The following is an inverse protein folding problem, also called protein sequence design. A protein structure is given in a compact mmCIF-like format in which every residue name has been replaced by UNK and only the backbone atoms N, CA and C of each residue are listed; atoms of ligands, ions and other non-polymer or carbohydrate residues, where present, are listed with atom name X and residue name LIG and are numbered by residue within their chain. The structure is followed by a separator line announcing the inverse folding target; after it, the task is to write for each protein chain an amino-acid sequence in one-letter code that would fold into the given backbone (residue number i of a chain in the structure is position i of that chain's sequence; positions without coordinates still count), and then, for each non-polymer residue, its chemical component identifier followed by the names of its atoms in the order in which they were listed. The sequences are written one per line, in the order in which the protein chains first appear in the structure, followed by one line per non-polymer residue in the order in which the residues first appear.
data_IF_247403269628
#
_entry.id   IF_247403269628
#
_cell.length_a   1.000
_cell.length_b   1.000
_cell.length_c   1.000
_cell.angle_alpha   90.00
_cell.angle_beta   90.00
_cell.angle_gamma   90.00
#
_symmetry.space_group_name_H-M   'P 1'
#
loop_
_entity.id
_entity.type
_entity.pdbx_description
1 polymer ?
#
# COMPACT_ATOMS: atom_id res chain seq x y z
N UNK A 1 17.49 -12.36 -4.47
CA UNK A 1 16.71 -11.83 -2.86
C UNK A 1 16.78 -12.61 -1.97
N UNK A 2 17.41 -12.62 -0.88
CA UNK A 2 17.11 -14.43 0.57
C UNK A 2 15.72 -13.42 0.65
N UNK A 3 14.66 -14.76 1.46
CA UNK A 3 13.50 -14.30 2.12
C UNK A 3 13.76 -13.18 3.17
N UNK A 4 12.74 -12.38 3.05
CA UNK A 4 12.33 -11.61 4.29
C UNK A 4 11.87 -12.04 5.43
N UNK A 5 11.78 -11.68 6.83
CA UNK A 5 10.97 -11.79 7.52
C UNK A 5 9.40 -11.55 7.07
N UNK A 6 8.20 -12.37 8.08
CA UNK A 6 7.18 -11.90 7.60
C UNK A 6 6.69 -10.58 8.05
N UNK A 7 5.73 -10.15 7.71
CA UNK A 7 5.21 -8.53 7.80
C UNK A 7 4.52 -8.71 8.88
N UNK A 8 4.31 -7.40 10.04
CA UNK A 8 3.36 -7.14 11.46
C UNK A 8 2.18 -6.93 10.70
N UNK A 9 1.27 -7.18 10.53
CA UNK A 9 0.25 -6.35 10.20
C UNK A 9 -0.21 -4.73 11.43
N UNK A 10 -0.30 -3.95 10.65
CA UNK A 10 -0.35 -2.53 11.11
C UNK A 10 -1.95 -1.62 10.98
N UNK A 11 -2.32 -1.27 11.83
CA UNK A 11 -3.89 -0.83 11.65
C UNK A 11 -4.23 0.46 11.35
N UNK A 12 -2.98 1.30 11.71
CA UNK A 12 -2.72 2.58 11.14
C UNK A 12 -2.50 2.79 9.52
N UNK A 13 -1.72 1.53 9.01
CA UNK A 13 -1.41 1.57 7.50
C UNK A 13 -2.33 0.91 6.84
N UNK A 14 -3.01 0.13 7.50
CA UNK A 14 -4.52 -0.20 6.73
C UNK A 14 -5.57 0.76 7.01
N UNK A 15 -5.56 1.61 7.79
CA UNK A 15 -6.14 2.74 7.89
C UNK A 15 -6.05 3.82 6.62
N UNK A 16 -4.27 3.98 6.76
CA UNK A 16 -3.48 4.76 5.41
C UNK A 16 -4.41 4.72 4.17
N UNK A 17 -4.16 2.77 3.76
CA UNK A 17 -4.45 2.26 2.30
C UNK A 17 -5.90 2.27 1.81
N UNK A 18 -7.04 2.26 3.35
CA UNK A 18 -8.33 2.24 2.95
C UNK A 18 -8.75 3.76 2.56
N UNK A 19 -8.35 4.89 3.46
CA UNK A 19 -8.85 6.27 3.17
C UNK A 19 -7.91 6.63 1.72
N UNK A 20 -7.19 5.89 1.09
CA UNK A 20 -6.57 6.40 -0.23
C UNK A 20 -6.97 5.58 -1.18
N UNK A 21 -7.82 4.31 -1.01
CA UNK A 21 -8.05 3.96 -1.88
C UNK A 21 -9.56 4.17 -2.65
N UNK A 22 -10.23 4.94 -0.86
CA UNK A 22 -11.67 5.90 -1.19
C UNK A 22 -11.28 6.96 -2.12
N UNK A 23 -10.24 7.88 -1.46
CA UNK A 23 -9.75 8.76 -2.66
C UNK A 23 -9.29 8.73 -3.64
N UNK A 24 -8.51 8.10 -4.53
CA UNK A 24 -8.57 7.38 -5.65
C UNK A 24 -10.04 6.77 -6.54
N UNK A 25 -10.69 6.26 -5.72
CA UNK A 25 -12.11 5.91 -6.03
C UNK A 25 -13.14 7.00 -6.48
N UNK A 26 -12.73 8.33 -5.75
CA UNK A 26 -14.20 8.88 -5.63
C UNK A 26 -13.32 10.24 -6.63
N UNK A 27 -12.40 10.43 -6.55
CA UNK A 27 -11.91 11.41 -7.77
C UNK A 27 -11.45 10.94 -9.04
N UNK A 28 -12.04 9.43 -9.17
CA UNK A 28 -11.40 8.58 -10.55
C UNK A 28 -9.85 9.21 -10.83
N UNK A 29 -8.33 8.87 -9.87
CA UNK A 29 -7.52 8.83 -10.36
C UNK A 29 -6.87 7.55 -9.80
N UNK A 30 -5.59 7.41 -10.10
CA UNK A 30 -4.66 6.55 -9.90
C UNK A 30 -3.13 6.69 -9.87
N UNK A 31 -2.80 6.64 -8.98
CA UNK A 31 -1.13 7.27 -8.72
C UNK A 31 -0.97 7.10 -7.08
N UNK A 32 0.24 7.21 -6.86
CA UNK A 32 0.98 7.21 -5.70
C UNK A 32 0.95 8.46 -4.75
N UNK A 33 0.99 9.48 -5.75
CA UNK A 33 1.04 11.12 -5.41
C UNK A 33 -0.54 11.47 -5.60
N UNK A 34 -0.88 11.86 -4.57
CA UNK A 34 -2.29 12.78 -4.71
C UNK A 34 -2.20 13.64 -5.49
N UNK A 35 -3.60 14.58 -5.79
CA UNK A 35 -3.60 15.65 -6.83
C UNK A 35 -3.10 16.89 -6.00
N UNK A 36 -3.09 16.75 -5.01
CA UNK A 36 -2.70 18.06 -3.92
C UNK A 36 -1.02 17.64 -3.89
N UNK A 37 -0.36 16.32 -4.33
CA UNK A 37 1.22 16.04 -3.93
C UNK A 37 1.36 15.60 -2.65
N UNK A 38 0.47 14.69 -2.70
CA UNK A 38 0.64 14.14 -0.44
C UNK A 38 1.21 13.01 -1.37
N UNK A 39 1.92 12.42 -0.55
CA UNK A 39 3.19 11.01 -1.14
C UNK A 39 2.38 10.54 0.60
N UNK A 40 2.39 8.68 0.54
CA UNK A 40 2.35 7.80 1.26
C UNK A 40 2.97 7.69 2.57
N UNK A 41 3.95 8.35 2.77
CA UNK A 41 4.62 8.85 4.27
C UNK A 41 3.81 9.96 4.80
N UNK A 42 3.60 10.83 4.26
CA UNK A 42 2.95 11.91 4.44
C UNK A 42 1.55 11.90 5.11
N UNK A 43 0.49 10.69 3.90
CA UNK A 43 -0.70 10.03 4.52
C UNK A 43 -1.09 9.71 5.96
N UNK A 44 0.09 8.23 6.03
CA UNK A 44 0.33 7.51 7.09
C UNK A 44 0.51 8.44 8.39
N UNK A 45 1.47 9.20 8.24
CA UNK A 45 1.71 10.49 9.14
C UNK A 45 0.80 11.10 9.28
N UNK A 46 -0.47 11.26 8.56
CA UNK A 46 -2.03 12.14 9.20
C UNK A 46 -2.53 11.36 9.75
N UNK A 47 -2.35 10.15 9.63
CA UNK A 47 -3.07 9.09 10.72
C UNK A 47 -2.34 8.78 11.80
N UNK A 48 -1.24 9.36 12.28
CA UNK A 48 -0.51 9.57 13.57
C UNK A 48 0.73 8.55 13.58
N UNK A 49 0.60 7.36 12.16
CA UNK A 49 1.58 6.67 12.38
C UNK A 49 3.38 7.37 12.08
N UNK A 50 4.13 6.53 12.93
CA UNK A 50 5.14 6.93 13.17
C UNK A 50 6.53 6.72 12.60
N UNK A 51 6.19 5.76 11.68
CA UNK A 51 7.24 4.92 10.83
C UNK A 51 8.03 5.90 10.61
N UNK A 52 9.09 5.77 10.06
CA UNK A 52 10.68 6.36 9.07
C UNK A 52 10.48 6.21 7.47
N UNK A 53 9.83 4.40 7.58
CA UNK A 53 9.98 4.25 5.95
C UNK A 53 8.61 3.69 5.66
N UNK A 54 7.56 4.70 4.17
CA UNK A 54 6.68 3.99 3.63
C UNK A 54 6.68 4.11 2.44
N UNK A 55 6.33 2.66 2.32
CA UNK A 55 6.21 2.03 0.67
C UNK A 55 4.29 1.79 0.10
N UNK A 56 4.52 1.90 -0.90
CA UNK A 56 2.93 1.44 -1.39
C UNK A 56 3.36 0.50 -2.89
N UNK A 57 1.93 -0.09 -2.79
CA UNK A 57 1.35 -0.52 -4.06
C UNK A 57 0.36 -0.36 -4.55
N UNK A 58 0.01 -0.56 -5.19
CA UNK A 58 -1.61 0.24 -5.63
C UNK A 58 -1.80 -0.64 -7.08
N UNK A 59 -2.90 -1.35 -7.04
CA UNK A 59 -4.16 -2.19 -8.07
C UNK A 59 -4.66 -1.88 -8.53
N UNK A 60 -5.59 -2.18 -9.57
CA UNK A 60 -6.60 -1.64 -10.28
C UNK A 60 -7.28 -2.98 -10.90
N UNK A 61 -8.46 -3.40 -11.06
CA UNK A 61 -9.79 -4.20 -11.55
C UNK A 61 -9.15 -5.70 -11.24
N UNK A 62 -8.83 -5.89 -9.54
CA UNK A 62 -8.58 -7.57 -8.87
C UNK A 62 -10.38 -7.60 -8.17
N UNK A 63 -11.09 -8.69 -7.97
CA UNK A 63 -11.86 -8.96 -7.44
C UNK A 63 -11.40 -9.53 -6.18
N UNK A 64 -10.34 -10.15 -5.60
CA UNK A 64 -10.06 -10.81 -4.18
C UNK A 64 -8.57 -10.41 -4.17
N UNK A 65 -8.90 -10.16 -2.22
CA UNK A 65 -6.92 -10.43 -2.04
C UNK A 65 -6.17 -11.21 -2.68
N UNK A 66 -6.31 -12.49 -2.84
CA UNK A 66 -5.40 -13.65 -3.44
C UNK A 66 -5.03 -12.78 -4.57
N UNK A 67 -6.02 -12.52 -5.80
CA UNK A 67 -5.55 -12.19 -7.38
C UNK A 67 -4.77 -11.09 -6.89
N UNK A 68 -4.94 -10.01 -5.94
CA UNK A 68 -4.11 -8.89 -6.41
C UNK A 68 -3.03 -9.12 -5.38
N UNK A 69 -2.58 -10.20 -4.34
CA UNK A 69 -1.04 -10.45 -4.10
C UNK A 69 -0.21 -11.50 -5.39
N UNK A 70 -1.14 -11.93 -5.93
CA UNK A 70 -0.83 -12.36 -7.21
C UNK A 70 -0.44 -11.89 -8.22
N UNK A 71 -1.07 -10.64 -8.51
CA UNK A 71 -0.50 -9.52 -9.57
C UNK A 71 0.20 -9.14 -9.28
N UNK A 72 0.77 -8.40 -7.93
CA UNK A 72 1.79 -7.51 -7.41
C UNK A 72 3.02 -8.40 -7.57
N UNK A 73 2.89 -9.72 -6.82
CA UNK A 73 4.22 -10.93 -6.86
C UNK A 73 4.58 -10.85 -8.60
N UNK A 74 3.13 -10.71 -9.49
CA UNK A 74 4.09 -11.35 -10.80
C UNK A 74 4.64 -9.85 -11.65
N UNK A 75 4.23 -9.00 -11.16
CA UNK A 75 4.85 -7.61 -11.61
C UNK A 75 6.70 -7.44 -10.51
N UNK A 76 7.62 -7.33 -11.18
CA UNK A 76 8.71 -7.29 -11.15
C UNK A 76 8.95 -5.67 -9.53
N UNK A 77 8.42 -4.96 -10.23
CA UNK A 77 9.01 -3.63 -8.87
C UNK A 77 7.85 -4.27 -8.05
N UNK A 78 6.72 -4.47 -8.09
CA UNK A 78 6.02 -4.47 -6.86
C UNK A 78 6.47 -5.55 -6.28
N UNK A 79 7.11 -7.15 -6.74
CA UNK A 79 7.59 -7.97 -5.98
C UNK A 79 8.68 -7.98 -5.32
N UNK A 80 9.44 -6.71 -5.90
CA UNK A 80 10.55 -6.08 -4.92
C UNK A 80 10.49 -5.19 -3.56
N UNK A 81 9.22 -3.69 -4.35
CA UNK A 81 9.02 -3.77 -3.23
C UNK A 81 8.25 -4.12 -1.95
N UNK A 82 7.37 -5.47 -1.92
CA UNK A 82 6.82 -6.20 -1.31
C UNK A 82 8.32 -7.31 -0.52
N UNK A 83 9.34 -7.61 -1.23
CA UNK A 83 9.95 -8.33 -1.08
C UNK A 83 11.28 -7.72 0.04
N UNK A 84 11.32 -6.27 0.24
CA UNK A 84 12.22 -5.29 0.92
C UNK A 84 12.84 -5.57 2.26
N UNK A 85 13.52 -5.61 2.70
CA UNK A 85 13.77 -5.46 3.92
C UNK A 85 14.04 -4.60 4.29
N UNK A 86 13.68 -3.50 3.85
CA UNK A 86 12.90 -1.99 4.12
C UNK A 86 11.81 -2.19 5.33
N UNK A 87 10.78 -3.00 5.41
CA UNK A 87 9.53 -2.93 5.70
C UNK A 87 9.50 -4.05 6.58
N UNK A 88 9.18 -3.75 7.70
CA UNK A 88 8.57 -4.88 8.92
C UNK A 88 7.22 -5.09 9.32
N UNK A 89 5.95 -3.86 8.60
CA UNK A 89 4.84 -3.73 8.75
C UNK A 89 4.27 -3.42 7.61
N UNK A 90 3.07 -4.18 7.77
CA UNK A 90 1.76 -3.85 6.38
C UNK A 90 0.39 -3.54 6.78
N UNK A 91 -0.13 -2.80 5.72
CA UNK A 91 -1.87 -2.49 5.61
C UNK A 91 -2.18 -2.81 4.99
N UNK A 92 -3.23 -2.88 4.26
CA UNK A 92 -3.87 -3.18 3.00
C UNK A 92 -5.79 -2.76 2.75
N UNK A 93 -5.95 -2.49 2.04
CA UNK A 93 -7.53 -1.95 1.86
C UNK A 93 -7.87 -1.66 0.57
N UNK A 94 -9.22 -1.87 0.61
CA UNK A 94 -9.71 -1.54 -1.11
C UNK A 94 -11.00 -0.87 -0.98
N UNK A 95 -11.10 -0.31 -1.99
CA UNK A 95 -12.25 0.64 -2.34
C UNK A 95 -12.68 0.26 -3.90
N UNK A 96 -14.11 0.39 -3.92
CA UNK A 96 -14.44 -0.08 -5.50
C UNK A 96 -13.61 -1.13 -6.17
N UNK A 97 -12.80 -0.97 -7.25
CA UNK A 97 -11.90 -1.91 -7.65
C UNK A 97 -10.50 -1.39 -7.37
N UNK A 98 -10.20 -0.59 -6.54
CA UNK A 98 -9.10 -0.06 -6.44
C UNK A 98 -8.39 -1.24 -5.27
N UNK A 99 -7.04 -1.58 -4.97
CA UNK A 99 -6.74 -2.25 -4.23
C UNK A 99 -5.38 -0.97 -3.78
N UNK A 100 -4.84 -1.14 -2.37
CA UNK A 100 -3.45 -0.20 -1.82
C UNK A 100 -3.35 -1.27 -0.91
N UNK A 101 -1.86 -1.50 -0.91
CA UNK A 101 -0.80 -1.69 0.60
C UNK A 101 0.13 -0.64 0.53
N UNK A 102 0.18 -0.52 2.04
CA UNK A 102 0.89 0.36 2.78
C UNK A 102 2.09 -0.49 3.24
N UNK A 103 3.61 -0.18 3.03
CA UNK A 103 4.68 -0.85 3.81
C UNK A 103 5.40 -0.18 4.71
N UNK A 104 5.43 -0.94 5.55
CA UNK A 104 6.10 0.44 6.71
C UNK A 104 7.58 -0.28 8.04
N UNK A 105 8.16 0.85 8.42
CA UNK A 105 8.95 0.58 9.32
C UNK A 105 9.58 1.60 10.07
#
# INVERSE_FOLDING_TARGET
MPAVPALVSNTLLTKTAINYAKDMNARNYFAHISPEGTSPIQRAAAVSYTGKYVGEVIARNYSTSAEVVIGWKNSEDHCKAMMSNTYVEMGAGKSGNIWVANLGK
#
